data_IF_171272537545
#
_entry.id   IF_171272537545
#
_cell.length_a   1.000
_cell.length_b   1.000
_cell.length_c   1.000
_cell.angle_alpha   90.00
_cell.angle_beta   90.00
_cell.angle_gamma   90.00
#
_symmetry.space_group_name_H-M   'P 1'
#
loop_
_entity.id
_entity.type
_entity.pdbx_description
1 polymer ?
#
# COMPACT_ATOMS: atom_id res chain seq x y z
N UNK A 1 -10.75 6.67 3.02
CA UNK A 1 -12.41 7.39 3.77
C UNK A 1 -11.79 7.95 5.33
N UNK A 2 -12.25 8.87 5.89
CA UNK A 2 -11.77 9.50 6.87
C UNK A 2 -11.71 8.76 8.28
N UNK A 3 -10.60 9.27 9.24
CA UNK A 3 -10.51 8.59 10.44
C UNK A 3 -11.89 8.70 11.20
N UNK A 4 -13.10 9.47 11.11
CA UNK A 4 -14.55 9.53 11.85
C UNK A 4 -15.81 8.55 11.07
N UNK A 5 -14.95 8.50 9.60
CA UNK A 5 -16.10 7.59 9.11
C UNK A 5 -15.66 5.95 9.95
N UNK A 6 -14.28 5.59 9.64
CA UNK A 6 -13.94 4.29 10.29
C UNK A 6 -14.29 4.17 11.62
N UNK A 7 -13.84 5.11 12.41
CA UNK A 7 -14.76 4.82 13.88
C UNK A 7 -16.14 4.40 14.22
N UNK A 8 -16.84 4.84 13.16
CA UNK A 8 -17.93 5.12 13.24
C UNK A 8 -18.79 3.70 12.65
N UNK A 9 -17.82 2.61 11.56
CA UNK A 9 -17.64 1.87 10.57
C UNK A 9 -17.57 0.59 11.51
N UNK A 10 -16.80 0.91 11.98
CA UNK A 10 -15.70 -0.23 12.96
C UNK A 10 -16.66 -0.70 14.34
N UNK A 11 -17.61 1.16 15.23
CA UNK A 11 -18.34 0.76 15.81
C UNK A 11 -19.07 0.03 15.75
N UNK A 12 -20.26 0.56 14.76
CA UNK A 12 -21.48 0.23 13.85
C UNK A 12 -21.12 -1.97 13.59
N UNK A 13 -20.73 -2.46 13.10
CA UNK A 13 -20.09 -3.38 13.00
C UNK A 13 -19.69 -4.34 14.54
N UNK A 14 -19.38 -3.97 15.13
CA UNK A 14 -19.56 -4.36 16.97
C UNK A 14 -20.87 -4.37 17.41
N UNK A 15 -21.50 -3.60 16.81
CA UNK A 15 -23.35 -3.16 17.27
C UNK A 15 -22.71 -2.30 18.55
N UNK A 16 -21.90 -1.16 19.26
CA UNK A 16 -21.94 -0.64 19.91
C UNK A 16 -22.68 0.77 19.80
N UNK A 17 -23.32 1.21 20.57
CA UNK A 17 -23.75 2.71 20.67
C UNK A 17 -22.50 3.69 20.49
N UNK A 18 -22.58 5.12 20.36
CA UNK A 18 -21.79 6.49 20.87
C UNK A 18 -21.27 6.11 22.18
N UNK A 19 -23.09 6.18 23.25
CA UNK A 19 -22.46 6.19 24.48
C UNK A 19 -21.84 5.03 25.20
N UNK A 20 -21.84 3.81 24.25
CA UNK A 20 -20.89 2.63 24.69
C UNK A 20 -20.00 2.91 24.90
N UNK A 21 -19.43 2.97 23.58
CA UNK A 21 -18.16 3.38 22.94
C UNK A 21 -17.20 4.43 23.80
N UNK A 22 -17.64 5.30 23.93
CA UNK A 22 -17.57 6.99 24.84
C UNK A 22 -17.50 6.41 26.52
N UNK A 23 -17.85 5.32 27.03
CA UNK A 23 -17.94 4.86 28.26
C UNK A 23 -16.34 3.78 28.14
N UNK A 24 -16.80 3.44 27.40
CA UNK A 24 -14.70 2.45 27.06
C UNK A 24 -13.96 3.29 26.92
N UNK A 25 -13.98 4.73 26.64
CA UNK A 25 -13.13 5.06 26.08
C UNK A 25 -13.06 6.44 27.11
N UNK A 26 -13.71 6.30 28.45
CA UNK A 26 -13.69 7.55 29.12
C UNK A 26 -13.84 8.99 28.67
N UNK A 27 -14.60 8.89 27.93
CA UNK A 27 -15.06 10.14 26.89
C UNK A 27 -16.40 10.49 27.18
N UNK A 28 -17.24 11.77 26.39
CA UNK A 28 -18.18 12.43 26.61
C UNK A 28 -19.02 11.51 25.29
N UNK A 29 -20.29 11.05 24.76
CA UNK A 29 -20.89 10.77 23.61
C UNK A 29 -20.49 11.65 22.72
N UNK A 30 -21.19 12.68 23.19
CA UNK A 30 -20.75 14.35 22.56
C UNK A 30 -19.08 14.23 21.81
N UNK A 31 -18.22 13.72 22.22
CA UNK A 31 -16.61 13.74 21.28
C UNK A 31 -16.66 12.67 20.63
N UNK A 32 -17.65 11.22 20.87
CA UNK A 32 -17.35 10.27 19.99
C UNK A 32 -18.50 10.69 18.64
N UNK A 33 -19.37 11.37 18.78
CA UNK A 33 -20.37 12.38 18.10
C UNK A 33 -19.60 12.97 16.95
N UNK A 34 -18.74 14.05 17.26
CA UNK A 34 -17.82 15.15 16.68
C UNK A 34 -17.37 14.50 15.95
N UNK A 35 -16.05 13.47 16.26
CA UNK A 35 -15.22 12.15 15.53
C UNK A 35 -15.81 11.82 14.62
N UNK A 36 -17.09 11.06 14.53
CA UNK A 36 -17.93 10.30 13.58
C UNK A 36 -18.49 11.28 12.66
N UNK A 37 -18.56 12.81 13.07
CA UNK A 37 -19.26 13.42 12.24
C UNK A 37 -18.27 14.86 11.34
N UNK A 38 -16.76 14.35 11.80
CA UNK A 38 -15.43 14.87 11.34
C UNK A 38 -15.77 16.52 11.83
N UNK A 39 -16.48 17.07 12.69
CA UNK A 39 -16.91 18.17 13.51
C UNK A 39 -15.90 18.29 14.60
N UNK A 40 -14.36 17.53 14.38
CA UNK A 40 -13.40 17.19 15.38
C UNK A 40 -12.66 16.02 15.51
N UNK A 41 -11.21 15.85 15.67
CA UNK A 41 -10.67 14.54 16.00
C UNK A 41 -10.33 14.20 17.20
N UNK A 42 -10.17 13.19 17.53
CA UNK A 42 -9.27 12.79 18.65
C UNK A 42 -8.19 13.18 18.97
N UNK A 43 -7.97 13.34 20.54
CA UNK A 43 -6.60 13.53 20.93
C UNK A 43 -5.73 11.93 20.35
N UNK A 44 -4.63 12.77 20.60
CA UNK A 44 -3.73 11.50 19.68
C UNK A 44 -3.78 10.42 20.35
N UNK A 45 -3.61 10.47 22.08
CA UNK A 45 -3.76 9.79 23.43
C UNK A 45 -4.60 8.79 23.18
N UNK A 46 -6.00 9.50 22.54
CA UNK A 46 -6.74 8.64 22.30
C UNK A 46 -6.64 7.41 21.20
N UNK A 47 -5.97 7.56 20.21
CA UNK A 47 -5.74 6.88 18.79
C UNK A 47 -5.97 5.22 19.59
N UNK A 48 -5.03 4.92 20.02
CA UNK A 48 -4.44 3.68 20.91
C UNK A 48 -5.96 2.98 21.28
N UNK A 49 -6.48 3.85 22.19
CA UNK A 49 -7.25 3.05 23.08
C UNK A 49 -8.64 2.90 22.27
N UNK A 50 -8.52 3.71 21.31
CA UNK A 50 -10.33 3.95 20.18
C UNK A 50 -9.70 2.49 19.64
N UNK A 51 -8.48 2.15 18.77
CA UNK A 51 -8.49 1.50 17.93
C UNK A 51 -8.27 -0.35 18.82
N UNK A 52 -8.02 -0.01 20.57
CA UNK A 52 -7.96 -1.55 21.31
C UNK A 52 -9.96 -1.20 21.25
N UNK A 53 -10.63 -0.81 21.38
CA UNK A 53 -11.96 -0.97 22.02
C UNK A 53 -12.62 -1.35 21.34
N UNK A 54 -12.17 -0.63 19.48
CA UNK A 54 -12.90 -1.46 18.13
C UNK A 54 -12.64 -2.51 17.85
N UNK A 55 -11.56 -3.18 18.19
CA UNK A 55 -10.75 -4.45 17.92
C UNK A 55 -10.39 -4.38 16.77
N UNK A 56 -9.46 -3.18 16.62
CA UNK A 56 -8.71 -3.28 15.53
C UNK A 56 -6.95 -2.44 15.42
N UNK A 57 -6.58 -2.56 14.22
CA UNK A 57 -5.35 -1.89 14.02
C UNK A 57 -5.60 -0.40 13.95
N UNK A 58 -3.98 0.42 14.31
CA UNK A 58 -3.99 1.98 14.74
C UNK A 58 -4.21 2.28 13.08
N UNK A 59 -3.50 1.07 12.22
CA UNK A 59 -3.99 1.71 10.44
C UNK A 59 -4.90 1.23 9.58
N UNK A 60 -5.71 0.27 10.58
CA UNK A 60 -7.05 -0.22 10.03
C UNK A 60 -7.67 1.32 10.33
N UNK A 61 -7.73 1.98 12.02
CA UNK A 61 -8.04 2.83 12.30
C UNK A 61 -8.28 3.95 11.08
N UNK A 62 -7.06 4.07 10.69
CA UNK A 62 -6.38 5.21 10.00
C UNK A 62 -6.92 4.94 8.27
N UNK A 63 -7.41 3.59 7.88
CA UNK A 63 -7.82 3.40 7.03
C UNK A 63 -6.78 2.51 5.99
N UNK A 64 -5.48 2.49 5.97
CA UNK A 64 -4.21 2.21 6.02
C UNK A 64 -4.09 0.00 6.23
N UNK A 65 -5.34 -0.19 6.58
CA UNK A 65 -4.90 -1.81 6.32
C UNK A 65 -5.11 -1.82 4.84
N UNK A 66 -4.69 -3.17 4.97
CA UNK A 66 -4.14 -3.66 3.60
C UNK A 66 -5.08 -4.52 2.71
N UNK A 67 -6.40 -4.64 3.68
CA UNK A 67 -7.81 -5.12 3.14
C UNK A 67 -8.27 -3.41 1.81
N UNK A 68 -7.36 -3.74 0.66
CA UNK A 68 -7.62 -2.61 -0.06
C UNK A 68 -9.14 -2.67 -0.78
N UNK A 69 -9.61 -1.61 -0.42
CA UNK A 69 -11.23 -1.77 -0.64
C UNK A 69 -11.73 -1.81 -2.50
N UNK A 70 -12.63 -2.35 -2.71
CA UNK A 70 -12.62 -2.74 -4.08
C UNK A 70 -12.05 -1.63 -5.20
N UNK A 71 -12.18 -0.44 -4.95
CA UNK A 71 -11.75 0.82 -5.81
C UNK A 71 -10.10 0.42 -6.08
N UNK A 72 -9.42 0.01 -4.86
CA UNK A 72 -7.85 0.15 -5.18
C UNK A 72 -7.39 -1.05 -5.38
N UNK A 73 -7.91 -1.91 -5.46
CA UNK A 73 -8.02 -2.78 -5.95
C UNK A 73 -8.05 -3.04 -8.18
N UNK A 74 -9.69 -2.59 -8.42
CA UNK A 74 -9.65 -2.23 -9.57
C UNK A 74 -8.65 -1.10 -10.18
N UNK A 75 -7.90 -0.42 -9.59
CA UNK A 75 -6.79 0.63 -10.25
C UNK A 75 -5.59 -0.09 -10.16
N UNK A 76 -5.60 -0.53 -8.78
CA UNK A 76 -3.95 -1.77 -9.02
C UNK A 76 -4.11 -2.41 -10.83
N UNK A 77 -5.45 -3.21 -10.68
CA UNK A 77 -5.79 -4.12 -11.82
C UNK A 77 -5.75 -3.05 -13.28
N UNK A 78 -6.06 -1.71 -13.25
CA UNK A 78 -6.03 -1.00 -14.31
C UNK A 78 -4.52 -0.70 -14.57
N UNK A 79 -3.62 -0.33 -13.92
CA UNK A 79 -2.10 -0.15 -13.44
C UNK A 79 -1.52 -1.24 -13.72
N UNK A 80 -1.62 -2.13 -13.14
CA UNK A 80 -1.09 -3.69 -14.02
C UNK A 80 -1.24 -4.25 -15.83
N UNK A 81 -2.19 -3.89 -16.17
CA UNK A 81 -2.72 -4.57 -17.23
C UNK A 81 -2.12 -3.29 -17.94
N UNK A 82 -1.76 -2.33 -17.47
CA UNK A 82 -0.97 -0.96 -18.36
C UNK A 82 0.52 -1.10 -18.91
N UNK A 83 1.00 -1.89 -17.20
CA UNK A 83 1.96 -1.84 -17.59
C UNK A 83 2.80 -3.14 -18.14
N UNK A 84 1.64 -4.54 -18.36
CA UNK A 84 1.63 -5.40 -19.47
C UNK A 84 1.34 -4.59 -20.82
N UNK A 85 0.84 -3.75 -21.02
CA UNK A 85 0.64 -3.63 -22.54
C UNK A 85 1.74 -2.53 -22.68
N UNK A 86 2.43 -1.90 -21.86
CA UNK A 86 3.91 -1.26 -21.84
C UNK A 86 5.21 -2.25 -22.56
N UNK A 87 5.29 -3.35 -21.44
CA UNK A 87 6.15 -4.21 -21.66
C UNK A 87 6.11 -4.80 -22.63
N UNK A 88 4.79 -5.15 -23.60
CA UNK A 88 4.54 -6.14 -24.82
C UNK A 88 4.74 -5.02 -25.56
N UNK A 89 4.86 -3.76 -25.80
CA UNK A 89 4.82 -2.78 -27.11
C UNK A 89 5.95 -2.84 -28.13
N UNK A 90 6.70 -2.84 -27.57
CA UNK A 90 8.25 -3.11 -27.78
C UNK A 90 9.22 -4.59 -28.36
N UNK A 91 10.22 -4.39 -28.31
CA UNK A 91 11.11 -5.19 -27.54
C UNK A 91 11.29 -5.55 -26.47
N UNK A 92 11.89 -7.00 -26.21
CA UNK A 92 11.33 -7.53 -24.16
C UNK A 92 12.29 -6.56 -23.55
N UNK A 93 13.35 -6.02 -24.11
CA UNK A 93 13.89 -5.07 -23.03
C UNK A 93 13.37 -3.48 -22.83
N UNK A 94 13.54 -2.71 -24.04
CA UNK A 94 13.18 -1.52 -24.18
C UNK A 94 11.28 -1.04 -23.63
N UNK A 95 10.52 -2.65 -23.66
CA UNK A 95 9.45 -2.60 -23.12
C UNK A 95 9.59 -3.00 -21.17
N UNK A 96 10.62 -3.86 -20.71
CA UNK A 96 10.59 -4.34 -19.48
C UNK A 96 10.93 -2.99 -18.98
N UNK A 97 11.85 -1.75 -19.60
CA UNK A 97 11.96 -0.59 -18.67
C UNK A 97 11.31 0.37 -18.49
N UNK A 98 10.17 0.45 -20.05
CA UNK A 98 8.84 1.16 -19.79
C UNK A 98 7.90 0.83 -18.66
N UNK A 99 7.78 -0.56 -18.73
CA UNK A 99 6.65 -0.83 -17.44
C UNK A 99 7.29 -0.40 -16.43
N UNK A 100 8.81 -0.74 -15.74
CA UNK A 100 9.35 -0.58 -14.49
C UNK A 100 9.20 1.14 -14.19
N UNK A 101 9.64 1.93 -15.49
CA UNK A 101 9.07 3.46 -15.08
C UNK A 101 7.89 3.89 -14.70
N UNK A 102 7.29 3.24 -15.78
CA UNK A 102 5.78 3.54 -15.45
C UNK A 102 5.29 3.26 -14.05
N UNK A 103 5.39 1.93 -13.80
CA UNK A 103 5.23 1.35 -12.06
C UNK A 103 5.71 1.84 -11.44
N UNK A 104 7.29 2.42 -11.27
CA UNK A 104 7.82 3.68 -10.40
C UNK A 104 6.73 4.86 -10.14
N UNK A 105 6.16 5.49 -11.46
CA UNK A 105 5.65 6.64 -11.45
C UNK A 105 3.96 6.29 -10.70
N UNK A 106 3.45 5.44 -10.88
CA UNK A 106 2.42 4.83 -9.89
C UNK A 106 2.60 4.65 -8.55
N UNK A 107 3.57 3.99 -8.22
CA UNK A 107 4.30 4.29 -6.96
C UNK A 107 4.38 4.94 -6.51
N UNK A 108 4.64 5.84 -6.79
CA UNK A 108 4.80 7.69 -6.18
C UNK A 108 3.56 7.99 -5.93
N UNK A 109 2.38 7.89 -6.66
CA UNK A 109 0.73 8.34 -6.56
C UNK A 109 0.32 7.42 -5.79
N UNK A 110 0.60 6.17 -5.23
CA UNK A 110 -0.48 5.16 -4.72
C UNK A 110 1.07 4.52 -3.26
N UNK A 111 1.50 5.52 -2.90
CA UNK A 111 3.01 4.77 -1.64
C UNK A 111 2.07 3.77 -0.83
N UNK A 112 1.17 3.82 -0.57
CA UNK A 112 0.08 2.47 0.28
C UNK A 112 -0.35 1.47 -0.03
N UNK A 113 -0.25 1.23 -1.66
CA UNK A 113 -1.03 0.24 -2.31
C UNK A 113 0.07 -0.94 -2.86
N UNK A 114 0.05 -1.55 -1.65
CA UNK A 114 1.07 -2.60 -1.30
C UNK A 114 1.20 -3.49 -2.96
N UNK A 115 0.20 -3.68 -3.69
CA UNK A 115 0.08 -4.99 -5.00
C UNK A 115 0.82 -4.10 -6.02
N UNK A 116 0.32 -2.28 -6.22
CA UNK A 116 1.58 -1.73 -6.70
C UNK A 116 2.73 -1.29 -6.75
N UNK A 117 2.98 -1.49 -5.36
CA UNK A 117 4.53 -2.07 -4.62
C UNK A 117 5.28 -2.92 -5.00
N UNK A 118 4.62 -3.75 -4.59
CA UNK A 118 5.04 -5.42 -5.33
C UNK A 118 5.09 -5.49 -6.61
N UNK A 119 4.16 -4.96 -7.57
CA UNK A 119 4.20 -5.30 -9.23
C UNK A 119 5.60 -4.29 -9.55
N UNK A 120 6.13 -3.28 -9.08
CA UNK A 120 7.72 -2.70 -9.47
C UNK A 120 8.50 -3.63 -8.46
N UNK A 121 8.48 -4.34 -7.92
CA UNK A 121 9.39 -5.09 -6.88
C UNK A 121 9.54 -5.87 -8.17
N UNK A 122 8.67 -6.92 -8.39
CA UNK A 122 8.56 -8.15 -9.50
C UNK A 122 9.14 -7.86 -11.11
N UNK A 123 8.98 -6.30 -11.21
CA UNK A 123 9.30 -5.51 -12.36
C UNK A 123 10.82 -5.37 -12.97
N UNK A 124 11.48 -4.96 -11.70
CA UNK A 124 12.58 -4.80 -11.27
C UNK A 124 13.39 -6.04 -11.82
N UNK A 125 12.57 -7.47 -10.69
CA UNK A 125 13.52 -8.16 -11.07
C UNK A 125 13.64 -8.72 -12.26
N UNK A 126 12.50 -8.67 -12.77
CA UNK A 126 12.41 -8.80 -14.28
C UNK A 126 13.29 -8.77 -15.33
N UNK A 127 13.82 -7.18 -14.72
CA UNK A 127 14.68 -6.65 -15.32
C UNK A 127 16.08 -7.36 -15.22
N UNK A 128 16.67 -7.53 -14.02
CA UNK A 128 17.95 -8.13 -13.76
C UNK A 128 17.73 -9.78 -14.38
N UNK A 129 16.93 -10.28 -14.67
CA UNK A 129 16.83 -11.88 -14.68
C UNK A 129 16.68 -11.87 -16.23
N UNK A 130 16.48 -11.16 -16.79
CA UNK A 130 16.02 -11.35 -18.55
C UNK A 130 16.70 -10.25 -19.32
N UNK A 131 17.12 -9.06 -18.51
CA UNK A 131 17.59 -8.25 -19.32
C UNK A 131 19.06 -7.84 -19.70
N UNK A 132 19.70 -8.05 -20.91
CA UNK A 132 21.33 -8.12 -20.55
C UNK A 132 21.58 -6.99 -20.20
N UNK A 133 22.53 -6.39 -18.82
CA UNK A 133 22.82 -5.41 -18.07
C UNK A 133 23.97 -4.63 -19.20
N UNK A 134 24.72 -5.13 -19.11
CA UNK A 134 25.70 -5.14 -20.44
C UNK A 134 25.11 -3.94 -21.49
N UNK A 135 23.75 -4.29 -22.19
CA UNK A 135 23.35 -3.85 -23.24
C UNK A 135 22.08 -2.51 -23.01
N UNK A 136 21.85 -2.68 -21.23
CA UNK A 136 20.72 -1.47 -21.80
C UNK A 136 21.18 -0.59 -20.43
N UNK A 137 22.32 -0.99 -19.34
CA UNK A 137 22.68 -0.20 -18.45
C UNK A 137 24.30 0.21 -18.45
N UNK A 138 24.72 -0.24 -19.78
CA UNK A 138 26.08 -0.21 -19.17
C UNK A 138 26.60 1.73 -19.46
N UNK A 139 25.82 2.42 -20.15
CA UNK A 139 25.91 3.26 -20.39
C UNK A 139 25.54 4.04 -19.28
N UNK A 140 24.57 3.66 -18.46
CA UNK A 140 23.52 4.31 -17.18
C UNK A 140 23.50 3.61 -16.35
N UNK A 141 24.81 2.89 -15.55
CA UNK A 141 24.66 2.58 -14.16
C UNK A 141 23.95 2.79 -13.09
N UNK A 142 24.20 4.11 -12.95
CA UNK A 142 22.88 4.85 -12.08
C UNK A 142 21.50 5.21 -11.66
N UNK A 143 21.12 4.51 -13.40
CA UNK A 143 19.49 4.09 -13.68
C UNK A 143 19.14 2.99 -12.67
N UNK A 144 20.38 1.71 -13.03
CA UNK A 144 20.22 0.38 -12.31
C UNK A 144 20.12 0.41 -11.52
N UNK A 145 21.14 1.25 -10.57
CA UNK A 145 21.12 1.71 -8.82
C UNK A 145 19.58 1.95 -8.46
N UNK A 146 19.04 2.89 -9.02
CA UNK A 146 18.04 3.54 -8.53
C UNK A 146 16.85 2.37 -8.77
N UNK A 147 16.50 1.44 -9.52
CA UNK A 147 15.74 0.62 -9.84
C UNK A 147 16.01 0.29 -8.59
N UNK A 148 16.96 -0.76 -8.66
CA UNK A 148 17.22 -1.73 -7.35
C UNK A 148 17.19 -0.86 -5.80
N UNK A 149 17.48 0.03 -5.73
CA UNK A 149 17.47 0.97 -3.74
C UNK A 149 15.99 1.06 -3.89
N UNK A 150 15.16 1.34 -5.00
CA UNK A 150 13.64 1.58 -4.93
C UNK A 150 12.63 0.75 -5.27
N UNK A 151 13.26 -0.92 -5.46
CA UNK A 151 12.37 -1.77 -5.31
C UNK A 151 13.01 -2.50 -3.95
N UNK A 152 13.81 -2.60 -3.16
CA UNK A 152 14.20 -2.91 -1.89
C UNK A 152 13.44 -2.06 -1.08
N UNK A 153 13.19 -0.33 -1.10
CA UNK A 153 12.71 0.03 -0.04
C UNK A 153 11.09 -0.32 -0.40
N UNK A 154 10.22 -0.11 -1.33
CA UNK A 154 9.16 -0.82 -1.33
C UNK A 154 8.70 -2.26 -1.03
N UNK A 155 10.03 -3.03 -1.20
CA UNK A 155 9.81 -4.53 -0.91
C UNK A 155 9.84 -4.44 0.62
N UNK A 156 10.64 -4.02 1.18
CA UNK A 156 10.29 -3.69 2.82
C UNK A 156 9.63 -3.23 3.27
N UNK A 157 8.34 -2.18 2.73
CA UNK A 157 7.35 -1.71 2.65
C UNK A 157 6.13 -2.93 2.97
N UNK A 158 6.11 -3.73 2.17
CA UNK A 158 5.33 -4.56 1.45
C UNK A 158 5.10 -5.82 2.77
N UNK A 159 6.70 -6.05 2.72
CA UNK A 159 7.02 -6.77 4.13
C UNK A 159 6.42 -7.04 5.61
N UNK A 160 6.38 -5.38 6.01
CA UNK A 160 6.61 -4.98 6.93
C UNK A 160 4.93 -4.24 7.35
N UNK A 161 4.60 -3.85 6.32
CA UNK A 161 3.13 -3.44 6.67
C UNK A 161 1.67 -4.33 5.74
N UNK A 162 2.12 -5.68 4.56
CA UNK A 162 0.99 -5.90 3.84
C UNK A 162 0.60 -7.33 5.23
N UNK A 163 -0.37 -7.68 5.25
CA UNK A 163 -1.00 -8.31 6.06
C UNK A 163 -1.54 -9.55 4.81
N UNK A 164 -0.66 -9.64 3.66
CA UNK A 164 -1.16 -10.76 2.82
C UNK A 164 0.18 -10.95 2.29
N UNK A 165 0.39 -12.71 3.36
CA UNK A 165 1.44 -13.15 2.55
C UNK A 165 1.63 -13.74 1.68
N UNK A 166 0.92 -14.36 0.70
CA UNK A 166 1.06 -13.92 -0.48
C UNK A 166 2.20 -13.24 -0.97
N UNK A 167 1.99 -11.74 -0.85
CA UNK A 167 2.49 -10.48 -1.55
C UNK A 167 3.94 -10.29 -1.03
N UNK A 168 3.95 -10.90 0.60
CA UNK A 168 5.16 -11.22 1.14
C UNK A 168 6.29 -12.06 0.54
N UNK A 169 5.32 -13.51 0.18
CA UNK A 169 6.46 -14.23 -0.97
C UNK A 169 6.83 -13.45 -1.82
N UNK A 170 6.19 -13.24 -2.65
CA UNK A 170 6.39 -12.69 -3.81
C UNK A 170 7.06 -11.83 -3.82
N UNK A 171 7.54 -10.83 -3.14
CA UNK A 171 8.89 -10.09 -2.67
C UNK A 171 9.80 -10.55 -2.45
N UNK A 172 9.54 -11.66 -1.52
CA UNK A 172 10.82 -12.75 -0.87
C UNK A 172 11.83 -13.12 -1.72
N UNK A 173 10.52 -13.90 -3.10
CA UNK A 173 11.06 -14.44 -4.36
C UNK A 173 11.62 -13.66 -4.99
N UNK A 174 11.18 -12.26 -5.51
CA UNK A 174 11.77 -11.29 -6.35
C UNK A 174 13.00 -10.54 -5.68
N UNK A 175 13.06 -9.82 -4.78
CA UNK A 175 14.50 -9.70 -4.32
C UNK A 175 15.46 -10.19 -4.28
N UNK A 176 14.92 -12.02 -4.09
CA UNK A 176 16.34 -12.61 -4.55
C UNK A 176 17.31 -12.99 -5.52
N UNK A 177 16.91 -11.93 -6.47
CA UNK A 177 17.24 -12.01 -8.25
C UNK A 177 17.58 -10.25 -7.92
N UNK A 178 17.38 -9.38 -7.39
CA UNK A 178 17.71 -8.39 -7.38
C UNK A 178 19.80 -7.93 -6.76
#
# INVERSE_FOLDING_TARGET
MSLGNNIKNFRKKLGLTQEELASQLYVTSQAVSKWESENGLPDTAQIVPIAKALNVTTDALFGMDSNTTDYDNEEAEKIKNKANELRDSTDSTSGAILAADYLDSECEKHPYNYEILMRYVQSVAHLSRFVDFNQCFKDNPEKWNQYVQKAITRGYQVIRYSNDSSKIDMVHFATAWI
#
